data_IF_528045337219
#
_entry.id   IF_528045337219
#
_cell.length_a   1.000
_cell.length_b   1.000
_cell.length_c   1.000
_cell.angle_alpha   90.00
_cell.angle_beta   90.00
_cell.angle_gamma   90.00
#
_symmetry.space_group_name_H-M   'P 1'
#
loop_
_entity.id
_entity.type
_entity.pdbx_description
1 polymer ?
#
# COMPACT_ATOMS: atom_id res chain seq x y z
N UNK A 1 7.26 4.11 8.81
CA UNK A 1 6.77 4.26 7.04
C UNK A 1 8.17 5.45 6.38
N UNK A 2 7.90 5.19 4.89
CA UNK A 2 8.76 5.90 4.22
C UNK A 2 7.86 6.78 3.52
N UNK A 3 7.86 8.19 3.08
CA UNK A 3 7.10 9.39 2.48
C UNK A 3 8.20 9.76 1.34
N UNK A 4 7.96 9.68 0.43
CA UNK A 4 8.27 10.33 -0.76
C UNK A 4 7.74 11.16 -1.61
N UNK A 5 8.50 12.30 -1.87
CA UNK A 5 7.81 13.20 -3.07
C UNK A 5 8.60 13.14 -4.10
N UNK A 6 7.68 12.71 -5.28
CA UNK A 6 8.09 12.65 -6.77
C UNK A 6 8.06 13.51 -7.37
N UNK A 7 8.71 13.80 -8.63
CA UNK A 7 8.55 15.32 -9.68
C UNK A 7 7.40 14.10 -10.79
N UNK A 8 6.59 14.90 -10.87
CA UNK A 8 6.18 14.51 -12.56
C UNK A 8 6.69 14.98 -13.79
N UNK A 9 7.42 14.20 -14.03
CA UNK A 9 8.69 15.13 -15.55
C UNK A 9 7.81 15.04 -16.71
N UNK A 10 6.69 14.35 -16.78
CA UNK A 10 5.75 14.70 -17.76
C UNK A 10 5.03 16.08 -18.13
N UNK A 11 4.74 16.91 -16.62
CA UNK A 11 4.60 17.73 -16.27
C UNK A 11 4.69 19.03 -16.07
N UNK A 12 6.03 19.07 -15.44
CA UNK A 12 6.51 19.83 -14.63
C UNK A 12 8.11 19.82 -14.28
N UNK A 13 8.97 20.67 -14.32
CA UNK A 13 10.65 20.91 -14.07
C UNK A 13 10.71 21.65 -12.64
N UNK A 14 9.21 21.72 -12.15
CA UNK A 14 9.48 22.58 -10.34
C UNK A 14 9.73 21.47 -9.46
N UNK A 15 10.03 21.41 -8.73
CA UNK A 15 10.69 20.49 -7.84
C UNK A 15 9.10 20.08 -6.88
N UNK A 16 9.38 19.36 -6.30
CA UNK A 16 7.99 18.75 -5.66
C UNK A 16 8.15 19.60 -3.63
N UNK A 17 6.63 20.31 -3.54
CA UNK A 17 6.61 20.89 -2.43
C UNK A 17 5.63 20.44 -1.43
N UNK A 18 5.97 20.05 0.12
CA UNK A 18 5.14 20.28 1.23
C UNK A 18 5.04 21.30 2.24
N UNK A 19 4.10 21.48 3.08
CA UNK A 19 3.94 22.61 4.05
C UNK A 19 4.35 21.80 5.24
N UNK A 20 3.40 21.20 5.12
CA UNK A 20 3.38 20.28 6.74
C UNK A 20 3.06 18.31 6.11
N UNK A 21 3.16 18.14 7.20
CA UNK A 21 2.95 16.65 7.08
C UNK A 21 2.61 16.02 8.41
N UNK A 22 1.11 15.73 8.63
CA UNK A 22 0.85 15.23 10.49
C UNK A 22 0.81 13.75 10.00
N UNK A 23 1.28 12.96 11.28
CA UNK A 23 0.93 11.33 11.37
C UNK A 23 0.34 11.08 12.28
N UNK A 24 -1.07 10.73 12.36
CA UNK A 24 -1.60 10.29 13.74
C UNK A 24 -1.81 8.60 13.72
N UNK A 25 -1.28 8.13 14.62
CA UNK A 25 -1.55 6.97 14.56
C UNK A 25 -3.03 6.28 15.34
N UNK A 26 -3.93 5.37 14.74
CA UNK A 26 -5.09 4.92 14.68
C UNK A 26 -4.84 3.65 15.07
N UNK A 27 -5.90 3.34 15.84
CA UNK A 27 -6.29 2.16 16.44
C UNK A 27 -7.08 1.07 15.34
N UNK A 28 -6.56 -0.15 15.26
CA UNK A 28 -6.97 -0.77 14.53
C UNK A 28 -8.67 -1.03 14.46
N UNK A 29 -9.09 -0.86 15.53
CA UNK A 29 -10.71 -0.57 15.95
C UNK A 29 -11.35 0.79 15.23
N UNK A 30 -10.40 1.73 14.95
CA UNK A 30 -11.30 2.81 14.24
C UNK A 30 -12.15 2.48 12.98
N UNK A 31 -11.24 1.93 12.03
CA UNK A 31 -11.62 1.21 10.64
C UNK A 31 -11.80 -0.67 10.39
N UNK A 32 -11.74 -0.71 12.04
CA UNK A 32 -11.82 -2.25 11.36
C UNK A 32 -12.49 -3.23 10.85
N UNK A 33 -13.28 -2.64 9.77
CA UNK A 33 -13.74 -3.17 8.44
C UNK A 33 -13.18 -3.29 6.89
N UNK A 34 -11.69 -2.60 7.07
CA UNK A 34 -11.16 -2.71 6.25
C UNK A 34 -9.70 -3.40 5.94
N UNK A 35 -9.51 -3.71 5.33
CA UNK A 35 -8.30 -4.73 5.36
C UNK A 35 -7.07 -3.58 4.78
N UNK A 36 -6.06 -3.24 5.42
CA UNK A 36 -5.32 -2.15 5.53
C UNK A 36 -4.03 -3.00 5.06
N UNK A 37 -3.69 -4.60 5.09
CA UNK A 37 -2.65 -5.47 4.38
C UNK A 37 -3.23 -5.25 2.64
N UNK A 38 -4.12 -4.76 2.13
CA UNK A 38 -4.24 -5.26 0.62
C UNK A 38 -5.01 -3.48 0.31
N UNK A 39 -5.62 -2.57 1.09
CA UNK A 39 -6.06 -1.09 0.11
C UNK A 39 -5.62 0.09 1.30
N UNK A 40 -5.18 1.37 1.01
CA UNK A 40 -5.31 1.91 1.66
C UNK A 40 -7.26 2.68 1.41
N UNK A 41 -7.56 3.50 2.60
CA UNK A 41 -8.34 4.41 2.55
C UNK A 41 -7.86 6.23 2.29
N UNK A 42 -8.95 6.96 0.51
CA UNK A 42 -8.64 8.07 0.71
C UNK A 42 -10.01 8.75 1.01
N UNK A 43 -9.97 9.64 2.22
CA UNK A 43 -10.96 11.00 2.33
C UNK A 43 -11.22 11.37 1.39
N UNK A 44 -13.04 11.18 0.82
CA UNK A 44 -13.68 12.11 -0.04
C UNK A 44 -14.38 13.22 0.50
N UNK A 45 -15.46 12.08 1.19
CA UNK A 45 -16.18 13.35 2.03
C UNK A 45 -16.50 12.91 3.84
N UNK A 46 -16.29 14.27 4.93
CA UNK A 46 -16.85 14.00 6.27
C UNK A 46 -17.16 14.99 6.40
N UNK A 47 -18.79 14.55 6.65
CA UNK A 47 -19.72 15.67 6.80
C UNK A 47 -20.64 16.12 7.98
N UNK A 48 -21.08 16.38 8.65
CA UNK A 48 -21.59 16.71 9.97
C UNK A 48 -23.32 17.77 9.33
N UNK A 49 -24.07 16.81 8.80
CA UNK A 49 -25.55 17.73 8.39
C UNK A 49 -26.12 18.38 9.37
N UNK A 50 -26.99 19.42 9.24
CA UNK A 50 -27.39 20.29 10.00
C UNK A 50 -26.94 21.08 10.92
N UNK A 51 -25.30 21.54 10.24
CA UNK A 51 -24.75 22.55 10.61
C UNK A 51 -23.79 23.32 9.80
N UNK A 52 -24.05 24.57 9.66
CA UNK A 52 -23.43 25.51 8.99
C UNK A 52 -22.20 26.38 9.68
N UNK A 53 -22.04 25.67 11.04
CA UNK A 53 -21.00 26.42 11.91
C UNK A 53 -19.49 25.83 11.20
N UNK A 54 -18.39 25.93 12.46
CA UNK A 54 -17.39 25.85 11.81
C UNK A 54 -16.98 24.48 11.91
N UNK A 55 -15.83 24.05 11.33
CA UNK A 55 -15.31 22.69 10.99
C UNK A 55 -15.56 21.82 12.93
N UNK A 56 -15.52 20.55 12.80
CA UNK A 56 -16.01 20.05 14.04
C UNK A 56 -14.40 18.99 14.22
N UNK A 57 -13.51 19.65 15.06
CA UNK A 57 -12.30 18.54 14.74
C UNK A 57 -11.68 18.31 16.46
N UNK A 58 -10.29 18.16 16.69
CA UNK A 58 -10.05 18.37 17.78
C UNK A 58 -10.11 19.64 19.00
N UNK A 59 -10.59 19.49 20.03
CA UNK A 59 -10.81 18.47 20.97
C UNK A 59 -11.61 17.48 21.10
N UNK A 60 -12.46 18.09 20.38
CA UNK A 60 -14.05 17.17 20.41
C UNK A 60 -14.28 15.53 19.88
N UNK A 61 -13.15 15.50 18.76
CA UNK A 61 -12.54 14.80 17.90
C UNK A 61 -11.24 14.16 18.48
N UNK A 62 -10.93 13.26 19.10
CA UNK A 62 -9.77 12.13 19.31
C UNK A 62 -8.44 12.17 18.38
N UNK A 63 -8.90 12.25 17.40
CA UNK A 63 -8.73 11.55 15.80
C UNK A 63 -8.15 12.75 15.14
N UNK A 64 -8.23 14.04 15.58
CA UNK A 64 -8.44 15.37 15.08
C UNK A 64 -9.08 15.59 13.12
N UNK A 65 -10.06 14.39 13.68
CA UNK A 65 -10.87 14.05 11.97
C UNK A 65 -11.37 15.44 11.47
N UNK A 66 -11.63 16.40 10.79
CA UNK A 66 -12.14 17.41 10.38
C UNK A 66 -13.72 16.99 9.10
N UNK A 67 -14.52 16.90 10.23
CA UNK A 67 -16.48 17.27 10.01
C UNK A 67 -16.87 18.50 9.51
N UNK A 68 -16.98 18.60 8.41
CA UNK A 68 -16.86 19.42 7.12
C UNK A 68 -18.59 20.07 7.45
N UNK A 69 -18.80 21.17 7.93
CA UNK A 69 -20.61 21.50 8.12
C UNK A 69 -21.06 21.32 6.16
N UNK A 70 -22.58 20.78 6.36
CA UNK A 70 -23.47 20.41 4.88
C UNK A 70 -23.68 22.15 4.80
N UNK A 71 -23.64 22.82 3.80
CA UNK A 71 -23.80 24.29 3.58
C UNK A 71 -25.47 24.68 3.44
N UNK A 72 -26.44 23.48 3.67
CA UNK A 72 -27.68 23.79 3.72
C UNK A 72 -27.95 23.88 5.49
N UNK A 73 -28.90 24.62 5.72
CA UNK A 73 -29.42 25.10 6.94
C UNK A 73 -30.74 25.28 7.50
N UNK A 74 -31.41 24.60 5.74
CA UNK A 74 -32.76 24.97 5.77
C UNK A 74 -33.57 24.09 6.91
N UNK A 75 -33.23 23.00 6.90
CA UNK A 75 -33.70 21.75 7.44
C UNK A 75 -32.97 21.25 8.75
N UNK A 76 -32.50 21.48 8.89
CA UNK A 76 -31.60 21.59 10.25
C UNK A 76 -32.58 21.56 11.58
N UNK A 77 -32.45 20.65 12.49
CA UNK A 77 -32.69 20.26 13.60
C UNK A 77 -31.76 20.13 14.69
N UNK A 78 -32.26 20.70 15.67
CA UNK A 78 -30.88 20.75 17.02
C UNK A 78 -31.56 19.17 18.15
N UNK A 79 -30.61 18.18 18.10
CA UNK A 79 -30.81 17.52 19.53
C UNK A 79 -31.02 17.77 20.54
N UNK A 80 -32.06 17.11 21.36
CA UNK A 80 -32.46 17.50 22.84
C UNK A 80 -31.75 16.59 23.62
N UNK A 81 -30.96 15.40 23.42
CA UNK A 81 -30.09 14.89 24.29
C UNK A 81 -28.63 14.61 23.58
N UNK A 82 -28.29 13.90 24.81
CA UNK A 82 -26.55 13.87 23.97
C UNK A 82 -26.68 12.37 23.53
N UNK A 83 -25.60 11.81 22.60
CA UNK A 83 -25.10 10.88 22.05
C UNK A 83 -23.63 10.08 22.31
N UNK A 84 -24.00 8.95 22.90
CA UNK A 84 -22.69 8.48 23.39
C UNK A 84 -21.36 7.79 21.79
N UNK A 85 -20.48 8.07 21.56
CA UNK A 85 -19.86 7.89 20.51
C UNK A 85 -19.69 6.60 20.52
N UNK A 86 -19.35 5.71 21.97
CA UNK A 86 -18.59 4.12 21.89
C UNK A 86 -19.63 2.86 20.99
N UNK A 87 -21.00 3.57 21.05
CA UNK A 87 -22.16 3.03 20.23
C UNK A 87 -21.80 2.65 18.79
N UNK A 88 -20.84 3.71 17.69
CA UNK A 88 -20.81 3.85 16.79
C UNK A 88 -19.76 3.31 16.32
N UNK A 89 -19.46 2.61 14.83
CA UNK A 89 -18.33 1.97 14.40
C UNK A 89 -17.07 2.57 14.34
N UNK A 90 -17.07 3.83 14.50
CA UNK A 90 -15.14 4.44 14.06
C UNK A 90 -15.63 5.49 14.88
N UNK A 91 -16.13 5.72 15.96
CA UNK A 91 -16.43 6.25 17.37
C UNK A 91 -16.31 8.14 16.97
N UNK A 92 -17.08 8.46 16.14
CA UNK A 92 -17.34 10.08 15.48
C UNK A 92 -17.73 10.63 17.53
N UNK A 93 -17.26 11.99 17.19
CA UNK A 93 -17.25 12.95 18.29
C UNK A 93 -18.72 12.88 18.37
N UNK A 94 -19.39 13.16 19.65
CA UNK A 94 -20.83 13.34 20.14
C UNK A 94 -21.45 14.37 19.16
N UNK A 95 -20.51 15.49 19.19
CA UNK A 95 -20.95 16.71 18.38
C UNK A 95 -21.74 17.12 17.79
N UNK A 96 -21.19 15.72 16.47
CA UNK A 96 -21.66 15.42 15.39
C UNK A 96 -23.40 15.05 15.20
N UNK A 97 -23.88 14.73 16.63
CA UNK A 97 -25.28 14.19 16.40
C UNK A 97 -26.02 15.37 16.61
N UNK A 98 -25.65 16.15 18.09
CA UNK A 98 -26.34 17.73 18.28
C UNK A 98 -27.35 18.14 17.22
N UNK A 99 -26.77 18.13 16.01
CA UNK A 99 -27.49 18.73 14.47
C UNK A 99 -28.12 17.68 13.80
N UNK A 100 -29.24 17.36 12.87
CA UNK A 100 -29.60 16.31 12.10
C UNK A 100 -29.98 17.40 10.65
N UNK A 101 -30.16 16.53 9.65
CA UNK A 101 -31.01 17.41 7.92
C UNK A 101 -31.98 16.53 8.25
N UNK A 102 -33.74 16.69 8.57
CA UNK A 102 -34.28 16.07 8.26
C UNK A 102 -35.17 16.83 6.99
N UNK A 103 -36.00 15.82 6.53
CA UNK A 103 -36.93 15.50 5.70
C UNK A 103 -38.16 16.41 6.40
N UNK A 104 -38.56 17.19 5.03
CA UNK A 104 -40.58 17.69 5.30
C UNK A 104 -41.36 16.16 5.28
N UNK A 105 -42.17 16.49 6.18
CA UNK A 105 -43.19 15.53 6.47
C UNK A 105 -44.21 15.11 5.11
N UNK A 106 -43.44 13.81 5.44
CA UNK A 106 -44.44 13.08 4.32
C UNK A 106 -43.61 12.79 2.59
N UNK A 107 -42.20 13.45 3.03
CA UNK A 107 -41.77 13.71 2.02
C UNK A 107 -40.17 12.73 2.08
N UNK A 108 -39.62 12.03 0.91
CA UNK A 108 -38.02 11.47 1.48
C UNK A 108 -37.46 12.90 1.52
N UNK A 109 -36.15 12.23 2.59
CA UNK A 109 -35.20 13.15 2.29
C UNK A 109 -34.10 12.86 1.07
N UNK A 110 -33.25 13.74 0.24
CA UNK A 110 -32.55 13.95 -1.09
C UNK A 110 -31.65 14.54 -0.95
N UNK A 111 -30.14 14.02 -0.67
CA UNK A 111 -28.96 14.55 -0.57
C UNK A 111 -27.96 14.20 -1.29
N UNK A 112 -27.86 15.07 -2.51
CA UNK A 112 -26.65 14.97 -3.61
C UNK A 112 -25.34 14.86 -2.20
N UNK A 113 -24.81 13.86 -2.16
CA UNK A 113 -23.70 14.12 -1.47
C UNK A 113 -23.01 12.38 -1.47
N UNK A 114 -21.76 12.66 -1.80
CA UNK A 114 -20.66 13.86 -1.48
C UNK A 114 -20.59 14.92 -2.45
N UNK A 115 -19.76 16.15 -2.27
CA UNK A 115 -20.68 17.58 -3.34
C UNK A 115 -19.68 17.33 -4.61
N UNK A 116 -19.28 16.56 -4.89
CA UNK A 116 -18.65 16.24 -5.80
C UNK A 116 -18.36 14.95 -6.74
N UNK A 117 -18.61 14.87 -8.25
CA UNK A 117 -18.43 13.63 -8.89
C UNK A 117 -17.45 12.57 -8.41
N UNK A 118 -17.67 11.15 -8.64
CA UNK A 118 -16.87 10.39 -7.80
C UNK A 118 -16.32 9.58 -9.49
N UNK A 119 -15.32 9.00 -9.57
CA UNK A 119 -15.17 8.34 -10.26
C UNK A 119 -15.74 6.88 -10.19
N UNK A 120 -15.70 5.91 -12.00
CA UNK A 120 -16.26 4.35 -10.95
C UNK A 120 -15.84 3.48 -10.72
N UNK A 121 -15.92 3.56 -9.04
CA UNK A 121 -15.10 2.51 -8.02
C UNK A 121 -15.55 1.90 -6.79
N UNK A 122 -14.76 1.36 -6.58
CA UNK A 122 -15.72 0.95 -5.12
C UNK A 122 -15.38 2.01 -4.11
N UNK A 123 -16.06 2.30 -3.09
CA UNK A 123 -16.30 2.93 -1.81
C UNK A 123 -16.48 2.26 -0.42
N UNK A 124 -15.98 2.99 0.68
CA UNK A 124 -16.48 2.73 1.87
C UNK A 124 -17.60 3.66 1.87
N UNK A 125 -18.66 3.30 2.37
CA UNK A 125 -19.89 4.49 2.73
C UNK A 125 -20.30 4.28 4.04
N UNK A 126 -19.81 5.47 4.90
CA UNK A 126 -20.69 5.26 6.35
C UNK A 126 -21.75 6.37 6.28
N UNK A 127 -23.43 5.60 6.62
CA UNK A 127 -24.10 7.20 7.07
C UNK A 127 -24.24 6.73 8.77
N UNK A 128 -24.63 8.12 9.45
CA UNK A 128 -24.76 8.13 10.85
C UNK A 128 -25.74 8.76 11.23
N UNK A 129 -26.42 8.07 11.99
CA UNK A 129 -28.02 8.58 12.58
C UNK A 129 -28.09 8.07 13.94
N UNK A 130 -29.29 9.35 14.83
CA UNK A 130 -29.56 9.59 15.71
C UNK A 130 -30.41 10.50 16.25
N UNK A 131 -31.76 10.07 16.23
CA UNK A 131 -32.76 10.61 16.73
C UNK A 131 -32.18 11.90 17.69
N UNK A 132 -33.52 12.77 17.77
CA UNK A 132 -33.20 14.47 18.38
C UNK A 132 -34.18 14.33 19.54
N UNK A 133 -34.63 13.51 19.00
CA UNK A 133 -36.27 13.02 20.46
C UNK A 133 -36.10 12.19 21.03
N UNK A 134 -35.98 12.52 22.69
CA UNK A 134 -36.36 11.48 23.24
C UNK A 134 -37.10 10.45 23.32
N UNK A 135 -36.60 8.95 23.57
CA UNK A 135 -38.01 7.77 23.52
C UNK A 135 -38.68 7.32 22.27
N UNK A 136 -38.28 8.13 21.14
CA UNK A 136 -39.06 8.53 19.73
C UNK A 136 -38.02 7.31 18.71
N UNK A 137 -38.68 6.71 18.18
CA UNK A 137 -37.66 5.79 16.61
C UNK A 137 -37.99 6.42 15.40
N UNK A 138 -37.31 6.38 14.69
CA UNK A 138 -38.09 6.37 13.48
C UNK A 138 -37.11 5.42 11.70
N UNK A 139 -38.46 4.70 11.47
CA UNK A 139 -38.02 4.07 10.72
C UNK A 139 -38.28 4.26 9.13
N UNK A 140 -37.15 3.68 8.70
CA UNK A 140 -36.82 4.39 6.86
C UNK A 140 -36.26 3.78 6.23
N UNK A 141 -36.28 3.78 4.55
CA UNK A 141 -35.12 2.98 4.31
C UNK A 141 -34.13 4.09 3.58
N UNK A 142 -33.12 3.60 3.64
CA UNK A 142 -31.90 4.33 2.97
C UNK A 142 -31.61 3.48 1.24
N UNK A 143 -31.40 4.63 0.45
CA UNK A 143 -31.25 4.62 -0.86
C UNK A 143 -29.57 5.18 -1.19
N UNK A 144 -28.73 4.85 -2.36
CA UNK A 144 -27.60 5.03 -2.54
C UNK A 144 -27.77 4.59 -4.11
N UNK A 145 -27.72 6.20 -4.87
CA UNK A 145 -28.35 6.51 -6.67
C UNK A 145 -29.40 5.39 -6.69
N UNK A 146 -30.52 5.33 -5.97
CA UNK A 146 -31.82 4.31 -6.23
C UNK A 146 -31.08 3.15 -6.19
N UNK A 147 -30.51 2.48 -5.72
CA UNK A 147 -30.00 1.16 -4.47
C UNK A 147 -30.25 0.69 -3.70
N UNK A 148 -31.36 -0.04 -3.12
CA UNK A 148 -31.62 -0.06 -1.69
C UNK A 148 -30.30 -0.31 -0.90
N UNK A 149 -29.65 0.55 -0.21
CA UNK A 149 -28.52 0.05 0.81
C UNK A 149 -28.69 -0.12 2.42
N UNK A 150 -30.15 0.19 2.59
CA UNK A 150 -30.66 -0.45 3.85
C UNK A 150 -32.46 -0.32 3.99
N UNK A 151 -33.08 -1.37 4.31
CA UNK A 151 -33.92 -1.53 4.63
C UNK A 151 -34.85 -1.42 5.94
N UNK A 152 -35.75 -0.51 6.32
CA UNK A 152 -36.12 -0.57 7.58
C UNK A 152 -35.67 -0.17 8.89
N UNK A 153 -34.51 0.53 8.36
CA UNK A 153 -33.72 0.91 9.32
C UNK A 153 -34.36 1.78 10.41
N UNK A 154 -33.91 1.28 11.41
CA UNK A 154 -35.15 1.62 12.88
C UNK A 154 -34.06 2.86 13.59
N UNK A 155 -33.80 4.04 13.73
CA UNK A 155 -33.39 5.03 14.14
C UNK A 155 -33.66 5.86 15.62
N UNK A 156 -33.29 5.35 16.84
CA UNK A 156 -33.58 5.70 17.77
C UNK A 156 -32.44 6.84 18.35
N UNK A 157 -33.03 7.05 19.51
CA UNK A 157 -32.04 8.35 20.46
C UNK A 157 -30.72 8.28 20.57
N UNK A 158 -30.44 6.33 20.92
CA UNK A 158 -29.15 6.15 20.97
C UNK A 158 -28.27 6.20 19.97
N UNK A 159 -28.95 6.04 18.51
CA UNK A 159 -28.32 5.98 17.27
C UNK A 159 -27.43 4.79 16.65
N UNK A 160 -27.35 4.81 15.63
CA UNK A 160 -26.67 3.72 14.78
C UNK A 160 -25.69 4.40 13.44
N UNK A 161 -24.58 3.54 13.18
CA UNK A 161 -24.24 3.61 11.92
C UNK A 161 -24.58 2.60 10.71
N UNK A 162 -24.93 3.09 9.30
CA UNK A 162 -25.22 2.33 8.54
C UNK A 162 -24.01 1.84 7.55
N UNK A 163 -23.47 1.07 7.08
CA UNK A 163 -22.20 1.34 5.85
C UNK A 163 -22.30 0.18 5.13
N UNK A 164 -21.16 0.13 4.21
CA UNK A 164 -20.61 -0.87 3.29
C UNK A 164 -19.17 -0.27 2.66
N UNK A 165 -18.39 -1.13 2.63
CA UNK A 165 -17.21 -0.97 2.33
C UNK A 165 -16.79 -1.17 0.78
N UNK A 166 -17.50 -1.58 0.15
CA UNK A 166 -17.56 -2.22 -1.09
C UNK A 166 -18.86 -1.40 -2.00
N UNK A 167 -19.33 -0.20 -1.66
CA UNK A 167 -20.42 -0.11 -2.58
C UNK A 167 -19.68 0.86 -4.06
N UNK A 168 -20.02 0.55 -5.12
CA UNK A 168 -20.02 1.03 -6.39
C UNK A 168 -20.73 2.22 -6.49
N UNK A 169 -19.72 3.01 -6.86
CA UNK A 169 -19.96 4.92 -6.94
C UNK A 169 -20.02 5.28 -8.64
N UNK A 170 -20.66 5.96 -8.85
CA UNK A 170 -20.23 7.02 -10.01
C UNK A 170 -20.41 8.12 -10.80
N UNK A 171 -20.11 8.88 -10.87
CA UNK A 171 -20.61 10.44 -10.89
C UNK A 171 -21.66 11.28 -10.02
N UNK A 172 -22.41 11.76 -9.91
CA UNK A 172 -22.77 12.33 -8.80
C UNK A 172 -23.79 11.68 -7.91
N UNK A 173 -23.40 11.28 -6.55
CA UNK A 173 -24.13 10.76 -5.78
C UNK A 173 -25.33 11.40 -4.87
N UNK A 174 -26.71 10.32 -4.77
CA UNK A 174 -27.80 10.98 -4.22
C UNK A 174 -27.82 9.53 -3.05
N UNK A 175 -28.09 10.75 -1.68
CA UNK A 175 -28.38 9.27 -0.54
C UNK A 175 -29.88 9.73 -0.64
N UNK A 176 -31.07 9.32 -0.36
CA UNK A 176 -32.33 9.05 -0.70
C UNK A 176 -32.72 8.11 0.51
N UNK A 177 -33.22 9.11 1.39
CA UNK A 177 -34.31 8.73 2.64
C UNK A 177 -35.35 8.70 2.93
N UNK A 178 -36.03 7.28 3.01
CA UNK A 178 -37.71 7.04 2.41
C UNK A 178 -38.33 6.90 3.90
N UNK A 179 -39.51 7.47 4.01
CA UNK A 179 -40.14 6.66 5.00
C UNK A 179 -40.80 5.64 5.23
N UNK A 180 -41.09 4.69 6.05
CA UNK A 180 -41.50 3.41 6.19
C UNK A 180 -43.10 3.39 5.62
N UNK A 181 -43.31 4.44 6.20
CA UNK A 181 -45.21 4.49 6.51
C UNK A 181 -45.33 5.81 5.99
N UNK A 182 -46.45 6.26 5.53
CA UNK A 182 -46.88 7.46 5.32
C UNK A 182 -47.46 8.64 6.18
N UNK A 183 -47.03 8.32 7.86
CA UNK A 183 -47.04 8.36 9.06
C UNK A 183 -45.95 8.53 9.64
N UNK A 184 -45.06 7.89 9.06
CA UNK A 184 -43.80 8.05 10.48
C UNK A 184 -43.19 9.68 10.48
N UNK A 185 -42.60 9.76 11.80
CA UNK A 185 -41.65 10.90 11.61
C UNK A 185 -40.63 11.01 10.22
N UNK A 186 -40.65 12.35 9.71
CA UNK A 186 -39.47 12.47 8.86
C UNK A 186 -38.08 11.47 8.86
N UNK A 187 -37.18 11.18 7.62
CA UNK A 187 -36.42 10.82 8.40
C UNK A 187 -35.00 12.08 8.19
N UNK A 188 -34.36 11.48 9.30
CA UNK A 188 -33.14 12.44 9.48
C UNK A 188 -31.41 11.68 8.82
N UNK A 189 -30.60 12.48 8.57
CA UNK A 189 -29.03 11.96 8.74
C UNK A 189 -28.50 13.41 9.56
N UNK A 190 -27.58 12.61 10.86
CA UNK A 190 -26.67 13.40 11.19
C UNK A 190 -25.39 13.56 10.91
N UNK A 191 -24.70 12.74 9.81
CA UNK A 191 -23.06 12.58 9.34
C UNK A 191 -23.07 11.81 8.73
N UNK A 192 -21.68 11.71 7.69
CA UNK A 192 -21.97 10.72 6.59
C UNK A 192 -19.95 10.55 6.38
N UNK A 193 -19.17 9.63 6.10
CA UNK A 193 -18.31 9.55 5.53
C UNK A 193 -17.98 8.73 4.28
N UNK A 194 -17.62 9.10 3.24
CA UNK A 194 -17.06 8.07 1.46
C UNK A 194 -15.87 8.30 1.93
N UNK A 195 -15.16 7.29 1.47
CA UNK A 195 -13.45 7.23 1.56
C UNK A 195 -13.29 6.46 -0.06
N UNK A 196 -12.14 6.71 -0.63
CA UNK A 196 -12.39 5.67 -1.91
C UNK A 196 -11.35 4.71 -1.31
N UNK A 197 -11.22 3.15 -2.16
CA UNK A 197 -10.62 2.21 -1.72
C UNK A 197 -9.43 2.33 -2.83
N UNK A 198 -8.05 2.61 -2.25
CA UNK A 198 -6.89 2.03 -3.30
C UNK A 198 -6.51 1.57 -3.04
N UNK A 199 -6.31 0.25 -3.75
CA UNK A 199 -5.45 -1.19 -3.69
C UNK A 199 -4.26 -0.48 -3.23
N UNK A 200 -3.76 -1.16 -1.91
CA UNK A 200 -1.67 -0.66 -2.04
C UNK A 200 -0.89 -1.14 -3.18
N UNK A 201 -0.51 -1.04 -3.88
CA UNK A 201 0.40 -1.09 -5.31
C UNK A 201 1.10 -2.56 -4.76
N UNK A 202 1.13 -3.45 -5.63
CA UNK A 202 1.74 -4.62 -5.10
C UNK A 202 2.84 -4.49 -4.61
N UNK A 203 3.05 -4.60 -3.20
CA UNK A 203 4.19 -4.29 -2.62
C UNK A 203 5.38 -5.97 -3.38
N UNK A 204 6.39 -5.25 -3.22
CA UNK A 204 7.95 -6.17 -2.82
C UNK A 204 7.60 -7.21 -2.15
N UNK A 205 7.59 -8.75 -2.31
CA UNK A 205 7.78 -9.69 -0.98
C UNK A 205 8.91 -9.55 0.10
N UNK A 206 8.18 -9.25 0.95
CA UNK A 206 8.20 -8.99 2.17
C UNK A 206 10.33 -9.25 2.42
N UNK A 207 10.15 -10.73 2.27
CA UNK A 207 11.67 -11.00 2.37
C UNK A 207 12.20 -10.61 1.75
N UNK A 208 12.24 -10.45 -0.02
CA UNK A 208 12.99 -10.04 -1.04
C UNK A 208 13.35 -8.41 -0.62
N UNK A 209 12.38 -7.97 -0.48
CA UNK A 209 12.36 -6.31 0.01
C UNK A 209 14.02 -6.45 1.21
N UNK A 210 13.19 -6.95 2.31
CA UNK A 210 14.35 -7.32 3.76
C UNK A 210 15.53 -7.84 3.09
N UNK A 211 16.20 -8.87 2.49
CA UNK A 211 16.98 -9.26 1.59
C UNK A 211 17.90 -7.76 1.09
N UNK A 212 17.46 -7.43 0.02
CA UNK A 212 18.11 -6.44 -0.34
C UNK A 212 18.41 -5.43 0.55
N UNK A 213 17.92 -4.93 1.73
CA UNK A 213 18.09 -3.96 2.66
C UNK A 213 19.51 -4.52 2.91
N UNK A 214 19.50 -5.64 3.43
CA UNK A 214 20.48 -6.70 4.14
C UNK A 214 21.71 -6.60 2.91
N UNK A 215 22.16 -6.47 1.75
CA UNK A 215 22.75 -6.88 0.96
C UNK A 215 22.93 -5.09 0.41
N UNK A 216 22.27 -4.32 0.58
CA UNK A 216 22.86 -2.72 0.54
C UNK A 216 23.32 -2.55 1.77
N UNK A 217 22.54 -2.74 2.79
CA UNK A 217 23.95 -3.11 4.15
C UNK A 217 25.46 -3.40 3.90
N UNK A 218 25.86 -4.23 3.04
CA UNK A 218 26.61 -4.77 2.76
C UNK A 218 27.54 -4.33 1.82
N UNK A 219 27.48 -2.88 0.66
CA UNK A 219 28.10 -2.20 0.04
C UNK A 219 28.08 -1.58 0.08
N UNK A 220 28.75 -0.19 -0.43
CA UNK A 220 29.50 0.95 -0.49
C UNK A 220 29.28 1.47 -1.97
N UNK A 221 29.06 2.93 -1.63
CA UNK A 221 28.72 3.32 -3.09
C UNK A 221 27.58 3.07 -4.02
N UNK A 222 26.39 2.42 -2.94
CA UNK A 222 25.17 2.28 -3.53
C UNK A 222 24.66 3.44 -4.11
N UNK A 223 23.63 3.06 -5.30
CA UNK A 223 22.84 4.31 -5.75
C UNK A 223 21.89 4.71 -5.08
N UNK A 224 21.63 6.38 -5.08
CA UNK A 224 20.56 6.66 -4.04
C UNK A 224 19.25 6.52 -4.43
N UNK A 225 18.76 6.14 -5.48
CA UNK A 225 17.58 5.15 -5.64
C UNK A 225 16.98 4.53 -4.79
N UNK A 226 18.20 3.68 -4.42
CA UNK A 226 18.28 2.27 -3.52
C UNK A 226 17.67 2.43 -2.00
N UNK A 227 16.03 3.22 -2.25
CA UNK A 227 15.46 3.41 -0.95
C UNK A 227 14.09 3.24 -1.43
N UNK A 228 13.63 3.03 -0.42
CA UNK A 228 11.81 2.32 0.09
C UNK A 228 11.83 0.74 -0.44
N UNK A 229 11.00 1.01 -1.08
CA UNK A 229 10.08 -0.74 -1.72
C UNK A 229 10.87 -0.99 -3.20
N UNK A 230 11.68 -2.36 -3.03
CA UNK A 230 12.73 -2.27 -4.10
C UNK A 230 12.55 -2.46 -5.92
N UNK A 231 10.55 -2.51 -5.79
CA UNK A 231 10.49 -2.91 -6.91
C UNK A 231 8.91 -1.80 -7.19
N UNK A 232 8.68 -1.01 -6.18
CA UNK A 232 7.68 -0.15 -6.33
C UNK A 232 7.93 1.28 -6.08
N UNK A 233 7.14 2.37 -6.71
CA UNK A 233 6.38 2.15 -7.93
C UNK A 233 6.74 1.25 -9.23
N UNK A 234 5.63 1.10 -9.89
CA UNK A 234 5.99 0.08 -11.48
C UNK A 234 6.51 1.34 -12.43
N UNK A 235 7.48 1.26 -12.67
CA UNK A 235 8.38 2.34 -13.47
C UNK A 235 10.16 2.43 -13.10
N UNK A 236 9.88 2.32 -11.80
CA UNK A 236 10.36 2.95 -10.52
C UNK A 236 11.07 2.33 -9.41
N UNK A 237 11.52 0.89 -10.00
CA UNK A 237 12.25 -0.54 -9.32
C UNK A 237 13.77 0.24 -9.28
N UNK A 238 14.60 0.09 -7.97
CA UNK A 238 15.84 0.49 -8.06
C UNK A 238 16.86 -0.13 -9.09
N UNK A 239 17.77 1.01 -9.01
CA UNK A 239 18.39 1.44 -10.07
C UNK A 239 19.01 -0.71 -10.47
N UNK A 240 18.97 -0.97 -11.48
CA UNK A 240 19.51 -2.63 -11.73
C UNK A 240 18.57 -3.59 -10.95
N UNK A 241 17.75 -3.33 -10.35
CA UNK A 241 17.08 -4.59 -9.88
C UNK A 241 15.33 -4.36 -11.11
N UNK A 242 15.23 -5.83 -11.34
CA UNK A 242 14.19 -6.28 -12.06
C UNK A 242 13.06 -6.96 -11.61
N UNK A 243 11.69 -6.86 -11.19
CA UNK A 243 10.62 -7.39 -10.59
C UNK A 243 9.51 -8.57 -11.23
N UNK A 244 9.09 -9.26 -11.33
CA UNK A 244 8.26 -9.71 -12.17
C UNK A 244 6.15 -8.69 -11.63
N UNK A 245 5.36 -9.12 -12.48
CA UNK A 245 4.30 -8.20 -12.36
C UNK A 245 3.19 -9.02 -12.17
N UNK A 246 3.74 -10.44 -11.67
CA UNK A 246 2.33 -11.21 -10.55
C UNK A 246 2.23 -10.34 -9.53
N UNK A 247 0.93 -10.78 -8.84
CA UNK A 247 0.13 -10.47 -7.80
C UNK A 247 1.24 -10.52 -6.21
N UNK A 248 1.94 -11.37 -6.31
CA UNK A 248 3.08 -11.09 -5.06
C UNK A 248 4.15 -10.80 -6.25
N UNK A 249 5.09 -9.64 -5.93
CA UNK A 249 5.99 -9.31 -6.64
C UNK A 249 7.49 -9.47 -6.28
N UNK A 250 7.80 -10.72 -6.85
CA UNK A 250 9.18 -10.58 -6.44
C UNK A 250 10.50 -10.14 -7.25
N UNK A 251 11.74 -10.39 -6.75
CA UNK A 251 12.53 -9.98 -7.60
C UNK A 251 13.26 -11.13 -8.53
N UNK A 252 13.65 -10.68 -9.93
CA UNK A 252 13.99 -11.69 -10.61
C UNK A 252 15.11 -11.42 -11.46
N UNK A 253 15.95 -10.43 -11.05
CA UNK A 253 17.16 -9.70 -11.83
C UNK A 253 17.74 -9.10 -10.74
N UNK A 254 18.59 -8.81 -10.69
CA UNK A 254 19.75 -7.89 -10.10
C UNK A 254 20.53 -7.83 -10.94
N UNK A 255 21.07 -6.84 -11.40
CA UNK A 255 22.24 -5.91 -12.55
C UNK A 255 22.67 -4.98 -12.22
N UNK A 256 24.09 -4.75 -11.17
CA UNK A 256 24.50 -4.28 -10.64
C UNK A 256 26.02 -3.88 -11.33
N UNK A 257 25.82 -4.42 -12.32
CA UNK A 257 27.37 -4.23 -13.18
C UNK A 257 28.13 -2.78 -13.42
N UNK A 258 29.60 -2.91 -13.26
CA UNK A 258 29.98 -1.44 -13.46
C UNK A 258 29.45 -0.07 -12.58
N UNK A 259 28.81 -0.79 -11.43
CA UNK A 259 27.87 0.14 -10.61
C UNK A 259 29.15 1.32 -9.86
N UNK A 260 30.50 0.96 -10.02
CA UNK A 260 31.64 1.22 -8.61
C UNK A 260 31.31 0.76 -7.34
N UNK A 261 30.66 -0.53 -7.45
CA UNK A 261 30.09 -1.02 -5.74
C UNK A 261 31.78 -1.50 -5.36
N UNK A 262 31.60 -1.38 -3.64
CA UNK A 262 32.64 -2.07 -3.22
C UNK A 262 32.27 -2.77 -1.99
N UNK A 263 32.81 -3.02 -1.29
CA UNK A 263 32.07 -4.36 0.05
C UNK A 263 32.55 -5.58 -0.37
N UNK A 264 31.24 -6.73 0.34
CA UNK A 264 31.34 -8.06 -0.16
C UNK A 264 29.84 -8.58 -0.26
N UNK A 265 29.57 -9.55 -1.30
CA UNK A 265 28.11 -10.62 -1.23
C UNK A 265 28.09 -11.46 -0.37
N UNK A 266 26.47 -10.37 0.14
CA UNK A 266 25.61 -11.13 1.36
C UNK A 266 25.48 -12.66 1.45
N UNK A 267 25.70 -13.77 1.75
CA UNK A 267 24.97 -14.83 2.17
C UNK A 267 23.66 -14.78 1.65
N UNK A 268 22.91 -13.51 1.91
CA UNK A 268 21.56 -13.72 2.34
C UNK A 268 20.84 -13.15 1.01
N UNK A 269 21.40 -13.35 -0.27
CA UNK A 269 21.38 -12.96 -1.04
C UNK A 269 20.43 -14.32 -1.74
N UNK A 270 20.69 -15.82 -1.37
CA UNK A 270 20.16 -17.05 -1.50
C UNK A 270 18.87 -17.31 -1.26
N UNK A 271 18.12 -16.41 -0.09
CA UNK A 271 16.66 -15.49 0.08
C UNK A 271 16.10 -15.48 -1.11
N UNK A 272 16.50 -14.90 -2.78
CA UNK A 272 15.80 -14.41 -3.27
C UNK A 272 15.15 -15.48 -3.73
N UNK A 273 14.87 -16.47 -4.08
CA UNK A 273 14.39 -17.50 -4.55
C UNK A 273 13.78 -17.65 -5.75
N UNK A 274 13.08 -16.17 -6.12
CA UNK A 274 12.93 -15.98 -7.58
C UNK A 274 13.66 -15.87 -9.11
N UNK A 275 15.35 -15.58 -7.94
CA UNK A 275 16.13 -14.94 -9.06
C UNK A 275 16.92 -15.55 -10.39
N UNK A 276 17.02 -14.93 -11.93
CA UNK A 276 17.41 -15.57 -13.27
C UNK A 276 17.91 -15.42 -13.53
N UNK A 277 19.14 -14.40 -12.69
CA UNK A 277 19.70 -13.31 -13.13
C UNK A 277 20.68 -12.76 -12.32
N UNK A 278 22.26 -12.90 -12.05
CA UNK A 278 22.87 -11.90 -10.90
C UNK A 278 24.06 -11.38 -11.61
N UNK A 279 24.28 -10.73 -11.74
CA UNK A 279 25.38 -9.89 -12.22
C UNK A 279 26.38 -8.94 -11.30
N UNK A 280 27.16 -8.86 -11.20
CA UNK A 280 28.02 -7.75 -10.23
C UNK A 280 29.29 -7.80 -11.18
N UNK A 281 29.30 -7.87 -11.93
CA UNK A 281 30.35 -7.46 -12.73
C UNK A 281 31.20 -6.26 -12.93
N UNK A 282 32.63 -6.20 -13.13
CA UNK A 282 32.93 -5.08 -13.16
C UNK A 282 32.82 -3.64 -12.15
N UNK A 283 33.10 -4.36 -10.65
CA UNK A 283 33.17 -3.64 -9.71
C UNK A 283 34.29 -3.79 -8.50
N UNK A 284 34.06 -3.20 -7.47
CA UNK A 284 35.72 -3.56 -6.21
C UNK A 284 34.49 -4.05 -5.29
N UNK A 285 33.89 -5.42 -5.73
CA UNK A 285 34.02 -6.31 -4.61
C UNK A 285 35.32 -7.17 -3.83
N UNK A 286 34.70 -7.66 -2.96
CA UNK A 286 35.65 -8.53 -2.04
C UNK A 286 35.17 -9.69 -1.30
N UNK A 287 35.82 -11.00 -0.84
CA UNK A 287 35.06 -11.63 0.01
C UNK A 287 35.12 -12.57 -0.85
N UNK A 288 33.98 -13.84 -0.34
CA UNK A 288 33.87 -14.98 -0.88
C UNK A 288 32.81 -15.45 -1.66
N UNK A 289 32.68 -15.95 -2.57
CA UNK A 289 31.08 -15.73 -3.37
C UNK A 289 30.85 -16.88 -2.20
N UNK A 290 29.22 -16.32 -1.76
CA UNK A 290 28.38 -17.07 -1.00
C UNK A 290 27.79 -18.32 -1.54
N UNK A 291 27.02 -19.11 -0.52
CA UNK A 291 26.60 -20.46 -1.36
C UNK A 291 25.18 -19.72 -1.86
N UNK A 292 25.15 -20.07 -2.88
CA UNK A 292 23.65 -19.81 -3.76
C UNK A 292 23.02 -21.31 -4.18
N UNK A 293 23.20 -22.15 -3.58
CA UNK A 293 22.37 -23.22 -4.00
C UNK A 293 20.69 -23.06 -3.78
N UNK A 294 20.43 -22.58 -2.95
CA UNK A 294 18.88 -22.49 -2.77
C UNK A 294 18.18 -21.40 -3.96
N UNK A 295 18.54 -21.07 -5.01
CA UNK A 295 18.69 -19.49 -6.01
C UNK A 295 18.26 -21.17 -7.11
N UNK A 296 17.07 -22.01 -7.10
CA UNK A 296 17.33 -22.93 -7.81
C UNK A 296 17.02 -22.65 -9.46
N UNK A 297 16.30 -21.73 -9.54
CA UNK A 297 16.15 -20.70 -11.10
C UNK A 297 17.14 -19.71 -11.33
N UNK A 298 18.18 -19.89 -10.96
CA UNK A 298 19.27 -19.03 -11.17
C UNK A 298 19.66 -19.36 -12.91
N UNK A 299 19.94 -18.82 -13.50
CA UNK A 299 20.21 -19.02 -14.81
C UNK A 299 21.94 -18.62 -15.37
N UNK A 300 22.06 -17.45 -15.02
CA UNK A 300 23.24 -16.43 -15.12
C UNK A 300 23.89 -16.24 -13.81
N UNK A 301 25.62 -16.03 -13.83
CA UNK A 301 26.25 -15.78 -12.78
C UNK A 301 27.42 -14.99 -13.10
N UNK A 302 27.25 -13.52 -13.20
CA UNK A 302 28.32 -12.92 -13.60
C UNK A 302 29.06 -12.18 -12.40
N UNK A 303 30.11 -12.41 -12.46
CA UNK A 303 31.22 -11.42 -10.94
C UNK A 303 32.51 -11.60 -11.50
N UNK A 304 32.39 -11.33 -12.55
CA UNK A 304 33.77 -11.14 -13.46
C UNK A 304 34.37 -9.64 -13.31
N UNK A 305 35.61 -9.12 -12.92
CA UNK A 305 36.20 -8.43 -12.94
C UNK A 305 35.62 -7.53 -11.77
N UNK A 306 36.55 -8.29 -10.33
CA UNK A 306 35.97 -7.68 -8.83
C UNK A 306 37.51 -8.48 -7.96
N UNK A 307 37.17 -8.33 -6.87
CA UNK A 307 38.63 -8.55 -5.94
C UNK A 307 38.33 -9.68 -5.12
N UNK A 308 37.27 -10.32 -5.68
CA UNK A 308 36.60 -11.99 -5.00
C UNK A 308 37.88 -12.97 -4.62
N UNK A 309 37.76 -13.27 -3.54
CA UNK A 309 38.94 -14.48 -3.46
C UNK A 309 38.68 -15.53 -2.24
N UNK A 310 38.97 -16.59 -2.03
CA UNK A 310 38.74 -18.21 -1.98
C UNK A 310 37.99 -18.88 -3.22
N UNK A 311 38.00 -20.15 -2.69
CA UNK A 311 37.49 -21.15 -3.32
C UNK A 311 36.15 -20.67 -4.40
N UNK A 312 36.03 -21.68 -5.38
CA UNK A 312 34.24 -21.46 -5.68
C UNK A 312 33.59 -22.77 -5.34
N UNK A 313 32.74 -22.23 -4.88
CA UNK A 313 31.29 -23.46 -3.97
C UNK A 313 31.71 -24.39 -4.71
N UNK A 314 31.29 -25.41 -4.52
CA UNK A 314 30.88 -26.47 -5.51
C UNK A 314 29.45 -26.61 -5.43
N UNK A 315 28.73 -26.36 -4.44
CA UNK A 315 27.54 -25.74 -4.30
C UNK A 315 26.46 -25.43 -5.93
N UNK A 316 27.18 -24.24 -6.18
CA UNK A 316 26.91 -23.76 -7.69
C UNK A 316 26.31 -24.96 -8.79
N UNK A 317 27.57 -26.26 -8.72
CA UNK A 317 27.11 -26.64 -9.60
C UNK A 317 25.74 -27.44 -9.23
N UNK A 318 25.11 -27.66 -8.36
CA UNK A 318 23.99 -28.01 -7.90
C UNK A 318 22.50 -27.26 -8.18
N UNK A 319 22.90 -25.99 -8.44
CA UNK A 319 21.91 -25.66 -9.43
C UNK A 319 21.96 -25.49 -11.17
N UNK A 320 20.54 -26.52 -11.08
CA UNK A 320 19.72 -27.48 -12.42
C UNK A 320 20.06 -26.40 -13.53
N UNK A 321 19.29 -24.79 -13.02
CA UNK A 321 19.00 -24.16 -14.45
C UNK A 321 20.24 -23.16 -14.78
N UNK A 322 21.57 -23.29 -14.29
CA UNK A 322 22.64 -22.87 -14.26
C UNK A 322 23.09 -22.98 -15.72
N UNK A 323 22.98 -21.90 -16.42
CA UNK A 323 23.49 -22.17 -18.39
C UNK A 323 24.94 -20.98 -17.98
N UNK A 324 24.85 -19.66 -17.64
CA UNK A 324 26.22 -19.17 -17.60
C UNK A 324 26.51 -19.19 -15.87
N UNK A 325 28.58 -18.83 -16.18
CA UNK A 325 29.18 -18.96 -14.95
C UNK A 325 30.17 -18.22 -15.33
N UNK A 326 30.61 -16.75 -15.20
CA UNK A 326 31.79 -16.33 -15.74
C UNK A 326 32.01 -15.02 -14.56
N UNK A 327 33.76 -15.95 -14.18
CA UNK A 327 34.25 -15.31 -12.70
C UNK A 327 36.03 -14.96 -12.93
N UNK A 328 35.93 -14.94 -13.94
CA UNK A 328 37.71 -14.58 -14.27
C UNK A 328 37.76 -12.89 -14.11
N UNK A 329 39.11 -12.44 -13.55
CA UNK A 329 39.43 -11.79 -12.99
C UNK A 329 39.07 -11.51 -12.16
N UNK A 330 39.40 -11.88 -11.11
CA UNK A 330 39.09 -12.46 -9.64
C UNK A 330 40.44 -12.39 -9.00
N UNK A 331 40.17 -12.83 -7.86
CA UNK A 331 41.49 -13.54 -7.28
C UNK A 331 41.04 -14.94 -6.13
N UNK A 332 40.12 -15.41 -7.33
CA UNK A 332 39.79 -16.84 -6.59
C UNK A 332 40.78 -17.85 -7.07
N UNK A 333 41.16 -19.10 -6.17
CA UNK A 333 41.70 -19.94 -5.48
C UNK A 333 41.56 -21.28 -5.43
N UNK A 334 42.86 -22.31 -5.16
CA UNK A 334 42.31 -23.68 -5.23
C UNK A 334 41.74 -24.46 -6.33
N UNK A 335 40.82 -25.49 -6.62
CA UNK A 335 40.68 -26.20 -7.83
C UNK A 335 39.49 -25.66 -8.03
N UNK A 336 38.85 -25.88 -9.17
CA UNK A 336 37.40 -25.27 -9.81
C UNK A 336 36.64 -26.77 -9.25
N UNK A 337 35.39 -27.20 -9.07
CA UNK A 337 34.37 -28.06 -8.50
C UNK A 337 34.51 -28.81 -9.95
N UNK A 338 34.59 -30.10 -9.48
CA UNK A 338 34.12 -31.25 -11.10
C UNK A 338 32.87 -31.45 -11.35
N UNK A 339 32.27 -30.73 -10.98
CA UNK A 339 30.24 -30.84 -10.76
C UNK A 339 29.61 -29.91 -11.36
N UNK A 340 30.69 -28.60 -11.88
CA UNK A 340 30.39 -27.56 -12.61
C UNK A 340 31.09 -27.32 -14.06
N UNK A 341 32.44 -28.13 -14.29
CA UNK A 341 33.76 -28.26 -15.20
C UNK A 341 32.70 -29.83 -16.49
N UNK A 342 31.83 -30.49 -15.87
CA UNK A 342 30.99 -31.80 -16.38
C UNK A 342 29.87 -31.36 -16.05
N UNK A 343 29.35 -29.92 -16.40
CA UNK A 343 28.32 -29.69 -16.18
C UNK A 343 27.37 -29.23 -17.32
N UNK A 344 26.61 -30.38 -18.35
CA UNK A 344 26.16 -29.97 -19.28
C UNK A 344 25.38 -28.98 -19.73
N UNK A 345 25.62 -28.33 -21.23
CA UNK A 345 25.09 -27.09 -21.08
C UNK A 345 25.31 -25.55 -20.19
N UNK A 346 26.11 -25.71 -19.51
CA UNK A 346 27.24 -24.89 -18.45
C UNK A 346 28.02 -24.17 -19.42
N UNK A 347 28.01 -22.48 -19.60
CA UNK A 347 28.71 -21.96 -20.53
C UNK A 347 29.63 -21.31 -18.98
N UNK A 348 30.92 -21.30 -18.93
CA UNK A 348 31.85 -20.77 -17.97
C UNK A 348 32.82 -20.17 -18.64
N UNK A 349 34.07 -18.75 -17.61
CA UNK A 349 34.71 -18.75 -17.91
C UNK A 349 35.90 -18.21 -16.67
N UNK A 350 36.45 -19.06 -16.06
CA UNK A 350 37.56 -18.97 -15.28
C UNK A 350 39.08 -18.38 -15.05
N UNK A 351 39.25 -17.52 -16.26
CA UNK A 351 40.31 -17.65 -16.29
C UNK A 351 39.87 -16.07 -17.98
N UNK A 352 41.07 -14.88 -17.94
CA UNK A 352 42.26 -14.89 -17.17
C UNK A 352 41.92 -14.51 -15.31
N UNK A 353 42.74 -14.47 -15.03
CA UNK A 353 43.32 -13.41 -13.42
C UNK A 353 43.08 -14.08 -12.41
N UNK A 354 42.63 -15.02 -12.43
CA UNK A 354 42.08 -16.13 -11.00
C UNK A 354 43.43 -16.62 -10.74
N UNK A 355 43.96 -17.49 -9.95
CA UNK A 355 44.93 -18.68 -9.47
C UNK A 355 44.34 -19.94 -8.71
N UNK A 356 43.80 -20.68 -9.73
CA UNK A 356 43.11 -21.68 -9.81
C UNK A 356 44.71 -22.50 -9.64
N UNK A 357 44.41 -23.45 -9.22
CA UNK A 357 44.80 -25.50 -9.45
C UNK A 357 44.63 -26.44 -8.54
N UNK A 358 44.97 -27.44 -10.09
CA UNK A 358 45.10 -26.94 -11.09
C UNK A 358 44.43 -26.05 -12.18
N UNK A 359 45.10 -25.44 -13.18
CA UNK A 359 44.47 -24.61 -14.23
C UNK A 359 43.07 -24.95 -14.77
N UNK A 360 41.69 -24.65 -14.77
CA UNK A 360 40.85 -25.12 -15.75
C UNK A 360 40.62 -25.18 -16.88
N UNK A 361 40.10 -26.06 -17.61
CA UNK A 361 39.83 -26.16 -18.88
C UNK A 361 39.28 -24.55 -19.63
N UNK A 362 39.87 -24.16 -20.51
CA UNK A 362 39.76 -23.01 -21.13
C UNK A 362 38.46 -22.63 -21.93
#
# INVERSE_FOLDING_TARGET
MSFCLGVNPDYTDAGPFISALQVIQLDDSVYNTTDFGRSAMGLIARTKFGSTGDIERYPDDSFDRYWQPFPDSKHSVTSTHNVTSADFWNLPPPDVFNTAFVAEQDAPLVLQWPPMPLQNDSYYVALYFADTLPENSRTFDVYINDYLFYEGLNVTSAGLSAFATQWILSGLTRVILTPASPSALPPLINAGEVFGLFPLGRLTLARDALVLESIKKKLQNVPEDWNGDPCMPSGYSWTGVTCDEGPRIRVVSLNFSSMGLSGSLSPEIAKLTALTEISFANNSLSGPIPNLSNLSRLQRLHLQDNKLFGSVPQTLGTINALRELILQNNELFGSVPENLLNKQGLTYKFLPGNHFFPKPPG
#
